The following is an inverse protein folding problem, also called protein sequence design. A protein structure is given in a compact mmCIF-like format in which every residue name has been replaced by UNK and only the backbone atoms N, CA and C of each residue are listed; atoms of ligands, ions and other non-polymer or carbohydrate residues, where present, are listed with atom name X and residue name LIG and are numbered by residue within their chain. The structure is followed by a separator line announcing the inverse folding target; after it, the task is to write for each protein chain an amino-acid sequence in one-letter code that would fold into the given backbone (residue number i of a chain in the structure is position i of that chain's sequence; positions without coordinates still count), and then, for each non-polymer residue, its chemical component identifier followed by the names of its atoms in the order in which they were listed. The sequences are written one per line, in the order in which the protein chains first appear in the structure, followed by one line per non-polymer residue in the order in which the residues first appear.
data_IF_713049681187
#
_entry.id   IF_713049681187
#
_cell.length_a   1.000
_cell.length_b   1.000
_cell.length_c   1.000
_cell.angle_alpha   90.00
_cell.angle_beta   90.00
_cell.angle_gamma   90.00
#
_symmetry.space_group_name_H-M   'P 1'
#
loop_
_entity.id
_entity.type
_entity.pdbx_description
1 polymer ?
#
# COMPACT_ATOMS: atom_id res chain seq x y z
N UNK A 1 -7.84 10.74 41.55
CA UNK A 1 -6.85 10.16 40.00
C UNK A 1 -7.55 11.30 38.40
N UNK A 2 -6.65 11.73 37.90
CA UNK A 2 -6.94 12.72 36.93
C UNK A 2 -7.10 11.64 35.76
N UNK A 3 -7.56 11.59 34.60
CA UNK A 3 -7.89 10.82 33.74
C UNK A 3 -6.96 11.53 33.06
N UNK A 4 -5.83 11.02 32.64
CA UNK A 4 -4.76 11.79 30.97
C UNK A 4 -5.40 11.52 29.81
N UNK A 5 -5.80 12.88 29.67
CA UNK A 5 -5.93 13.03 28.06
C UNK A 5 -4.65 12.15 27.66
N UNK A 6 -4.87 11.06 26.53
CA UNK A 6 -4.57 10.29 25.50
C UNK A 6 -4.32 11.84 24.66
N UNK A 7 -3.01 12.27 24.36
CA UNK A 7 -3.19 12.90 23.16
C UNK A 7 -3.15 12.42 22.18
N UNK A 8 -4.41 12.81 21.09
CA UNK A 8 -4.61 12.47 19.55
C UNK A 8 -3.08 12.29 18.77
N UNK A 9 -3.17 11.51 18.45
CA UNK A 9 -1.94 11.18 17.54
C UNK A 9 -1.84 12.56 16.55
N UNK A 10 -0.51 13.36 16.44
CA UNK A 10 -0.36 14.79 15.73
C UNK A 10 -0.82 14.78 14.27
N UNK A 11 -1.46 15.65 13.73
CA UNK A 11 -2.06 15.86 12.40
C UNK A 11 -1.24 16.04 11.42
N UNK A 12 -1.49 15.22 10.44
CA UNK A 12 -0.40 14.66 9.01
C UNK A 12 -0.37 16.46 8.67
N UNK A 13 0.92 16.56 8.01
CA UNK A 13 1.12 18.21 7.58
C UNK A 13 0.74 17.83 5.88
N UNK A 14 0.43 16.80 5.19
CA UNK A 14 0.09 16.39 4.42
C UNK A 14 -1.69 16.58 3.87
N UNK A 15 -2.00 17.22 2.79
CA UNK A 15 -3.22 17.72 2.46
C UNK A 15 -3.95 16.33 2.25
N UNK A 16 -4.99 15.82 2.58
CA UNK A 16 -5.67 14.50 2.45
C UNK A 16 -6.06 14.01 1.16
N UNK A 17 -6.47 15.27 0.39
CA UNK A 17 -6.81 15.00 -1.05
C UNK A 17 -5.51 14.67 -1.97
N UNK A 18 -4.40 15.43 -1.72
CA UNK A 18 -3.54 15.05 -2.09
C UNK A 18 -2.84 13.24 -2.47
N UNK A 19 -2.96 13.11 -0.87
CA UNK A 19 -2.87 11.77 -0.19
C UNK A 19 -3.51 10.79 -1.21
N UNK A 20 -5.03 10.81 -0.96
CA UNK A 20 -5.99 10.04 -1.67
C UNK A 20 -5.34 9.73 -3.22
N UNK A 21 -4.73 10.72 -3.69
CA UNK A 21 -5.02 10.68 -5.40
C UNK A 21 -3.46 9.75 -5.73
N UNK A 22 -2.24 9.92 -4.65
CA UNK A 22 -1.30 8.91 -4.34
C UNK A 22 -1.80 7.66 -4.32
N UNK A 23 -2.54 7.42 -3.20
CA UNK A 23 -2.96 6.22 -2.88
C UNK A 23 -3.74 5.28 -4.14
N UNK A 24 -4.68 5.91 -4.52
CA UNK A 24 -5.66 5.96 -5.61
C UNK A 24 -4.47 4.93 -6.94
N UNK A 25 -3.67 6.06 -7.09
CA UNK A 25 -2.77 5.83 -8.37
C UNK A 25 -1.74 4.73 -8.08
N UNK A 26 -1.67 4.33 -6.96
CA UNK A 26 -0.82 3.37 -6.52
C UNK A 26 -1.81 1.64 -6.31
N UNK A 27 -2.77 1.83 -6.31
CA UNK A 27 -4.05 1.11 -6.28
C UNK A 27 -4.03 0.39 -7.87
N UNK A 28 -4.25 1.31 -8.34
CA UNK A 28 -4.40 1.03 -10.23
C UNK A 28 -3.20 0.55 -10.84
N UNK A 29 -1.80 1.14 -10.09
CA UNK A 29 -0.35 0.97 -10.76
C UNK A 29 -0.73 -1.03 -10.29
N UNK A 30 -0.96 -1.04 -9.31
CA UNK A 30 -0.83 -2.89 -8.78
C UNK A 30 -2.00 -3.30 -9.50
N UNK A 31 -3.33 -2.96 -9.75
CA UNK A 31 -4.05 -3.80 -10.48
C UNK A 31 -3.55 -3.65 -12.09
N UNK A 32 -3.28 -2.64 -12.52
CA UNK A 32 -2.03 -2.95 -14.03
C UNK A 32 -1.11 -3.97 -13.81
N UNK A 33 -1.04 -4.56 -12.74
CA UNK A 33 0.56 -5.75 -12.72
C UNK A 33 1.39 -5.04 -11.94
N UNK A 34 2.03 -4.10 -11.79
CA UNK A 34 2.89 -2.98 -11.14
C UNK A 34 2.92 -2.37 -9.64
N UNK A 35 2.84 -3.49 -8.36
CA UNK A 35 2.87 -3.22 -7.52
C UNK A 35 3.87 -2.51 -7.02
N UNK A 36 3.61 -1.00 -6.09
CA UNK A 36 4.53 -0.54 -5.97
C UNK A 36 5.05 -1.10 -4.50
N UNK A 37 6.74 -0.76 -4.12
CA UNK A 37 7.09 -1.12 -3.05
C UNK A 37 6.94 -0.28 -1.88
N UNK A 38 6.80 0.13 -0.59
CA UNK A 38 6.80 0.94 0.49
C UNK A 38 7.79 1.88 0.37
N UNK A 39 8.85 1.49 -0.16
CA UNK A 39 10.33 2.51 -0.15
C UNK A 39 9.74 3.55 -1.40
N UNK A 40 9.58 3.37 -2.22
CA UNK A 40 9.04 3.77 -3.46
C UNK A 40 7.77 4.56 -3.66
N UNK A 41 7.01 3.91 -2.91
CA UNK A 41 5.85 4.70 -2.20
C UNK A 41 6.18 6.07 -1.22
N UNK A 42 6.96 6.21 -0.26
CA UNK A 42 7.48 7.02 0.58
C UNK A 42 8.48 7.57 -0.22
N UNK A 43 8.83 7.30 -1.31
CA UNK A 43 9.85 8.27 -2.52
C UNK A 43 8.73 9.25 -3.11
N UNK A 44 7.83 8.80 -3.80
CA UNK A 44 6.70 9.04 -4.59
C UNK A 44 6.08 10.54 -3.44
N UNK A 45 5.82 10.17 -2.65
CA UNK A 45 5.46 11.26 -1.98
C UNK A 45 6.08 12.35 -0.96
N UNK A 46 7.75 11.93 -0.90
CA UNK A 46 8.57 13.39 -0.84
C UNK A 46 9.18 13.70 -1.67
N UNK A 47 8.49 13.43 -3.29
CA UNK A 47 8.55 14.15 -4.08
C UNK A 47 7.50 14.79 -4.55
N UNK A 48 6.19 14.61 -4.34
CA UNK A 48 5.19 15.14 -4.65
C UNK A 48 5.16 16.21 -3.22
N UNK A 49 5.59 16.22 -2.19
CA UNK A 49 5.87 16.99 -0.99
C UNK A 49 7.02 18.09 -1.43
N UNK A 50 7.77 18.13 -2.07
CA UNK A 50 8.65 18.70 -2.65
C UNK A 50 8.23 19.93 -3.71
N UNK A 51 7.36 18.89 -4.86
CA UNK A 51 7.10 19.68 -5.90
C UNK A 51 5.91 20.70 -5.38
N UNK A 52 5.03 19.93 -4.28
CA UNK A 52 4.25 21.13 -3.56
C UNK A 52 4.82 22.05 -2.45
N UNK A 53 6.02 22.08 -2.42
CA UNK A 53 6.38 23.63 -1.38
C UNK A 53 6.48 22.74 -0.12
N UNK A 54 5.26 21.74 0.49
CA UNK A 54 5.20 21.90 1.33
C UNK A 54 6.01 21.62 2.69
N UNK A 55 6.11 23.12 3.52
CA UNK A 55 6.95 22.98 5.09
C UNK A 55 6.85 21.21 5.69
N UNK A 56 6.94 20.25 5.62
CA UNK A 56 7.05 19.24 6.90
C UNK A 56 7.71 18.83 7.49
N UNK A 57 7.37 18.09 8.61
CA UNK A 57 8.48 17.57 9.74
C UNK A 57 8.84 16.23 9.25
N UNK A 58 9.11 15.86 7.75
CA UNK A 58 9.90 15.08 7.55
C UNK A 58 11.57 15.28 7.33
N UNK A 59 12.13 14.19 7.57
CA UNK A 59 13.77 14.67 6.80
C UNK A 59 13.78 14.23 5.60
N UNK A 60 14.15 15.61 5.14
CA UNK A 60 14.40 16.00 3.84
C UNK A 60 13.26 15.62 3.03
N UNK A 61 11.99 15.79 3.51
CA UNK A 61 11.03 15.96 3.01
C UNK A 61 10.21 14.40 2.51
N UNK A 62 11.04 13.34 3.12
CA UNK A 62 10.59 11.83 3.32
C UNK A 62 9.64 11.34 4.50
N UNK A 63 8.55 11.21 3.75
CA UNK A 63 7.71 10.72 4.94
C UNK A 63 8.49 8.96 5.82
N UNK A 64 8.81 8.99 7.15
CA UNK A 64 9.37 7.64 7.68
C UNK A 64 8.27 7.00 7.82
N UNK A 65 8.85 5.43 9.32
CA UNK A 65 7.74 5.01 9.20
C UNK A 65 6.64 4.72 9.83
N UNK A 66 6.30 5.81 10.78
CA UNK A 66 4.97 6.40 11.57
C UNK A 66 4.13 6.75 10.82
N UNK A 67 4.49 7.41 9.45
CA UNK A 67 3.56 7.86 8.90
C UNK A 67 3.04 6.63 7.84
N UNK A 68 3.81 5.83 7.54
CA UNK A 68 3.53 4.82 7.16
C UNK A 68 2.44 3.93 7.66
N UNK A 69 2.86 3.51 8.74
CA UNK A 69 1.59 3.08 9.65
C UNK A 69 -0.05 3.77 10.11
N UNK A 70 0.13 4.76 10.20
CA UNK A 70 -0.47 5.64 10.19
C UNK A 70 -1.79 5.70 9.09
N UNK A 71 -0.30 5.64 7.57
CA UNK A 71 -1.93 4.94 6.15
C UNK A 71 -2.31 3.87 6.49
N UNK A 72 -1.73 3.05 6.68
CA UNK A 72 -2.12 1.53 6.70
C UNK A 72 -3.29 1.44 7.38
N UNK A 73 -3.12 2.04 8.82
CA UNK A 73 -4.18 2.01 9.20
C UNK A 73 -5.54 2.34 9.12
N UNK A 74 -6.01 3.63 8.68
CA UNK A 74 -6.60 4.33 7.68
C UNK A 74 -7.38 3.49 6.42
N UNK A 75 -6.32 3.21 6.01
CA UNK A 75 -6.30 2.56 3.93
C UNK A 75 -6.28 1.42 4.53
N UNK A 76 -7.31 -0.11 4.56
CA UNK A 76 -6.58 -1.14 4.81
C UNK A 76 -6.44 -2.13 3.29
N UNK A 77 -6.89 -1.60 2.50
CA UNK A 77 -6.87 -1.58 1.12
C UNK A 77 -5.50 -1.58 0.54
N UNK A 78 -4.27 -0.60 1.35
CA UNK A 78 -3.19 -0.78 0.75
C UNK A 78 -2.55 -2.08 1.70
N UNK A 79 -3.09 -2.87 2.03
CA UNK A 79 -2.50 -4.56 1.97
C UNK A 79 -1.10 -5.11 1.58
N UNK A 80 -0.15 -5.19 2.53
CA UNK A 80 1.21 -5.68 1.91
C UNK A 80 0.64 -7.18 1.22
N UNK A 81 0.18 -7.44 0.20
CA UNK A 81 0.28 -8.49 -0.58
C UNK A 81 1.98 -8.90 0.44
N UNK A 82 1.87 -10.94 0.70
CA UNK A 82 2.91 -11.35 1.14
C UNK A 82 2.95 -11.91 -0.33
N UNK A 83 4.77 -11.59 -0.72
CA UNK A 83 5.20 -12.74 -1.89
C UNK A 83 4.84 -14.05 -1.63
N UNK A 84 3.90 -15.07 -2.48
CA UNK A 84 3.98 -15.83 -2.06
C UNK A 84 5.04 -17.08 -2.68
N UNK A 85 5.54 -18.07 -1.87
CA UNK A 85 6.28 -18.80 -2.80
C UNK A 85 5.72 -19.50 -4.01
N UNK A 86 6.33 -19.15 -5.45
CA UNK A 86 5.63 -19.33 -6.70
C UNK A 86 5.65 -20.92 -6.34
N UNK A 87 6.22 -21.87 -6.00
CA UNK A 87 6.25 -23.28 -5.93
C UNK A 87 4.91 -23.85 -4.81
N UNK A 88 4.65 -22.67 -4.25
CA UNK A 88 3.15 -23.25 -3.49
C UNK A 88 2.16 -23.23 -4.32
N UNK A 89 1.86 -22.03 -4.92
CA UNK A 89 1.09 -21.49 -5.46
C UNK A 89 1.18 -22.12 -7.08
N UNK A 90 2.29 -22.91 -7.43
CA UNK A 90 2.12 -23.79 -8.47
C UNK A 90 1.59 -25.01 -8.28
N UNK A 91 1.78 -25.43 -6.81
CA UNK A 91 1.26 -26.66 -5.95
C UNK A 91 -0.30 -26.67 -6.26
N UNK A 92 -0.73 -25.55 -5.86
CA UNK A 92 -2.03 -25.40 -5.61
C UNK A 92 -2.92 -25.36 -6.66
N UNK A 93 -2.31 -24.81 -7.91
CA UNK A 93 -2.86 -25.00 -8.99
C UNK A 93 -2.58 -26.24 -9.90
N UNK A 94 -1.85 -27.64 -9.34
CA UNK A 94 -2.18 -28.46 -10.27
C UNK A 94 -2.45 -29.54 -8.96
N UNK A 95 -3.91 -29.17 -8.44
CA UNK A 95 -4.93 -29.82 -8.05
C UNK A 95 -5.88 -30.25 -8.86
N UNK A 96 -6.63 -31.59 -8.90
CA UNK A 96 -7.32 -32.30 -9.66
C UNK A 96 -8.57 -31.24 -10.07
N UNK A 97 -9.25 -31.11 -8.79
CA UNK A 97 -10.42 -30.17 -9.39
C UNK A 97 -10.18 -28.87 -10.36
N UNK A 98 -9.16 -28.17 -9.89
CA UNK A 98 -8.25 -27.42 -10.99
C UNK A 98 -7.81 -27.65 -11.94
N UNK A 99 -7.14 -28.62 -11.94
CA UNK A 99 -7.20 -29.19 -13.82
C UNK A 99 -8.09 -29.38 -14.84
N UNK A 100 -8.61 -30.28 -13.96
CA UNK A 100 -10.10 -30.50 -14.43
C UNK A 100 -11.16 -29.69 -15.50
N UNK A 101 -10.96 -28.52 -14.16
CA UNK A 101 -11.87 -27.58 -14.78
C UNK A 101 -10.96 -26.29 -15.78
N UNK A 102 -9.82 -26.43 -16.04
CA UNK A 102 -8.62 -25.72 -16.94
C UNK A 102 -8.80 -26.72 -18.04
N UNK A 103 -9.22 -27.62 -18.54
CA UNK A 103 -9.41 -28.83 -19.32
C UNK A 103 -10.54 -28.78 -19.52
N UNK A 104 -11.87 -29.16 -19.23
CA UNK A 104 -12.99 -28.42 -19.34
C UNK A 104 -13.15 -27.11 -20.01
N UNK A 105 -12.64 -25.96 -19.58
CA UNK A 105 -12.66 -24.68 -20.24
C UNK A 105 -12.11 -24.57 -21.76
N UNK A 106 -11.20 -25.65 -22.02
CA UNK A 106 -10.81 -25.60 -22.94
C UNK A 106 -11.10 -26.02 -24.09
N UNK A 107 -12.58 -26.35 -23.81
CA UNK A 107 -13.07 -27.42 -25.13
C UNK A 107 -12.68 -28.55 -25.32
N UNK A 108 -12.72 -29.70 -24.89
CA UNK A 108 -11.87 -30.98 -25.22
C UNK A 108 -13.25 -31.76 -26.09
#
# INVERSE_FOLDING_TARGET
MGKVKRKAGRERNIPEEAENGIVDKAIAAANAGFPLTKSQFLQKIGVTVRKLGLKTQFKDGQPGKDYWYSLVKKRLDLAIRKPQKCASNRLSMMTRPVVNRYFDQLGS
#
